data_IF_051382760993
#
_entry.id   IF_051382760993
#
_cell.length_a   1.000
_cell.length_b   1.000
_cell.length_c   1.000
_cell.angle_alpha   90.00
_cell.angle_beta   90.00
_cell.angle_gamma   90.00
#
_symmetry.space_group_name_H-M   'P 1'
#
loop_
_entity.id
_entity.type
_entity.pdbx_description
1 polymer ?
#
# COMPACT_ATOMS: atom_id res chain seq x y z
N UNK A 1 4.76 5.12 17.35
CA UNK A 1 5.45 5.75 15.78
C UNK A 1 4.00 5.57 14.94
N UNK A 2 3.59 6.38 14.08
CA UNK A 2 2.66 6.57 13.28
C UNK A 2 2.51 6.40 12.19
N UNK A 3 2.40 5.09 11.37
CA UNK A 3 2.26 4.99 10.03
C UNK A 3 0.92 5.14 9.22
N UNK A 4 0.97 5.96 8.17
CA UNK A 4 -0.21 5.75 7.07
C UNK A 4 -0.10 5.02 6.24
N UNK A 5 -1.39 4.08 6.56
CA UNK A 5 -1.26 2.81 5.51
C UNK A 5 -2.25 3.49 4.33
N UNK A 6 -1.78 3.34 3.20
CA UNK A 6 -2.62 3.90 1.87
C UNK A 6 -2.82 2.91 0.99
N UNK A 7 -3.32 2.40 -0.08
CA UNK A 7 -3.55 1.39 -1.33
C UNK A 7 -4.88 1.64 -2.42
N UNK A 8 -4.60 1.04 -3.14
CA UNK A 8 -5.53 1.20 -4.56
C UNK A 8 -5.85 2.34 -4.94
N UNK A 9 -4.98 3.14 -5.08
CA UNK A 9 -5.16 4.98 -5.37
C UNK A 9 -6.06 4.65 -6.64
N UNK A 10 -5.66 3.71 -7.73
CA UNK A 10 -5.95 3.50 -9.43
C UNK A 10 -5.73 5.11 -10.15
N UNK A 11 -5.00 5.81 -10.32
CA UNK A 11 -5.00 6.98 -11.19
C UNK A 11 -5.31 6.56 -12.26
N UNK A 12 -6.19 7.19 -12.73
CA UNK A 12 -7.01 6.58 -14.26
C UNK A 12 -6.13 7.89 -15.33
N UNK A 13 -5.74 7.20 -16.45
CA UNK A 13 -4.87 8.29 -17.60
C UNK A 13 -6.14 9.94 -17.72
N UNK A 14 -7.08 9.58 -18.35
CA UNK A 14 -7.55 10.78 -18.45
C UNK A 14 -8.90 10.82 -18.20
N UNK A 15 -9.59 10.80 -16.39
CA UNK A 15 -10.48 10.49 -15.76
C UNK A 15 -10.42 10.90 -14.48
N UNK A 16 -11.29 11.72 -13.90
CA UNK A 16 -11.38 11.51 -12.70
C UNK A 16 -10.21 12.37 -12.19
N UNK A 17 -9.69 13.28 -12.95
CA UNK A 17 -8.11 14.25 -12.61
C UNK A 17 -8.85 15.12 -11.53
N UNK A 18 -10.14 15.92 -11.80
CA UNK A 18 -10.62 16.68 -10.65
C UNK A 18 -10.64 16.01 -9.24
N UNK A 19 -11.62 15.16 -9.13
CA UNK A 19 -12.04 14.76 -7.98
C UNK A 19 -10.48 13.88 -7.50
N UNK A 20 -9.47 13.38 -8.10
CA UNK A 20 -8.34 12.74 -7.52
C UNK A 20 -7.86 14.26 -6.82
N UNK A 21 -7.51 15.34 -7.48
CA UNK A 21 -6.72 15.81 -6.75
C UNK A 21 -7.21 16.67 -5.58
N UNK A 22 -8.90 17.05 -5.26
CA UNK A 22 -9.71 16.95 -4.29
C UNK A 22 -9.50 15.95 -3.50
N UNK A 23 -9.53 14.79 -3.84
CA UNK A 23 -8.98 13.71 -2.67
C UNK A 23 -7.75 13.77 -1.95
N UNK A 24 -7.06 14.06 -2.63
CA UNK A 24 -5.26 14.10 -2.09
C UNK A 24 -5.23 15.55 -1.35
N UNK A 25 -5.47 16.01 -1.43
CA UNK A 25 -5.44 17.72 -1.32
C UNK A 25 -6.20 17.07 0.64
N UNK A 26 -7.17 16.62 0.62
CA UNK A 26 -7.91 16.11 1.68
C UNK A 26 -6.98 15.08 2.54
N UNK A 27 -6.31 14.28 2.03
CA UNK A 27 -5.68 13.09 2.66
C UNK A 27 -4.05 14.07 2.86
N UNK A 28 -3.38 14.51 1.83
CA UNK A 28 -2.50 15.62 2.63
C UNK A 28 -2.74 16.27 4.11
N UNK A 29 -3.86 16.79 4.10
CA UNK A 29 -4.45 17.39 5.16
C UNK A 29 -4.25 16.32 6.22
N UNK A 30 -4.79 15.42 6.49
CA UNK A 30 -5.13 14.32 7.46
C UNK A 30 -3.94 13.90 7.88
N UNK A 31 -2.95 13.28 6.89
CA UNK A 31 -1.55 13.05 7.51
C UNK A 31 -1.04 14.33 7.91
N UNK A 32 -0.81 15.46 7.20
CA UNK A 32 -0.42 16.70 7.90
C UNK A 32 -0.81 16.76 9.70
N UNK A 33 -1.78 16.45 10.13
CA UNK A 33 -3.06 16.85 11.10
C UNK A 33 -2.74 15.63 11.64
N UNK A 34 -2.60 14.64 11.39
CA UNK A 34 -2.19 13.27 12.19
C UNK A 34 -0.66 13.54 12.91
N UNK A 35 0.58 13.88 11.96
CA UNK A 35 1.76 14.45 11.87
C UNK A 35 1.87 12.41 12.27
N UNK A 36 1.77 11.65 10.88
CA UNK A 36 2.53 10.32 10.61
C UNK A 36 4.00 10.59 10.59
N UNK A 37 4.90 9.38 11.32
CA UNK A 37 6.03 9.63 11.15
C UNK A 37 6.76 8.30 9.93
N UNK A 38 5.73 7.88 9.10
CA UNK A 38 6.01 7.34 7.93
C UNK A 38 4.48 7.19 7.54
N UNK A 39 4.65 6.84 5.75
CA UNK A 39 3.69 6.56 4.62
C UNK A 39 4.28 5.31 4.25
N UNK A 40 3.21 4.54 4.10
CA UNK A 40 3.22 3.14 3.07
C UNK A 40 2.13 3.03 2.02
N UNK A 41 2.78 2.97 0.89
CA UNK A 41 1.55 2.41 -0.19
C UNK A 41 1.48 0.87 -0.57
N UNK A 42 0.77 0.26 -0.24
CA UNK A 42 0.75 -1.14 -0.48
C UNK A 42 -0.01 -1.27 -1.99
N UNK A 43 0.23 -0.51 -3.21
CA UNK A 43 0.24 -1.02 -4.89
C UNK A 43 -0.81 -0.69 -5.02
N UNK A 44 -1.21 -0.47 -6.59
CA UNK A 44 -2.07 -0.35 -7.00
C UNK A 44 -1.99 1.05 -7.23
N UNK A 45 -0.77 1.97 -7.82
CA UNK A 45 -1.03 3.40 -7.99
C UNK A 45 -1.87 3.87 -9.01
N UNK A 46 -1.50 2.74 -10.46
CA UNK A 46 -1.75 2.90 -11.12
C UNK A 46 -3.11 2.20 -11.54
N UNK A 47 -4.22 2.43 -12.56
CA UNK A 47 -5.08 2.05 -13.26
C UNK A 47 -5.06 1.44 -14.23
N UNK A 48 -4.04 1.34 -15.32
CA UNK A 48 -3.62 0.53 -16.01
C UNK A 48 -2.29 0.24 -15.99
N UNK A 49 -1.70 -0.87 -16.68
CA UNK A 49 -0.21 -0.84 -16.49
C UNK A 49 0.45 -0.75 -17.95
N UNK A 50 -0.27 -0.48 -18.85
CA UNK A 50 -0.49 -0.40 -20.33
C UNK A 50 -0.53 0.69 -21.25
N UNK A 51 -1.29 1.93 -20.18
CA UNK A 51 -1.73 3.29 -21.19
C UNK A 51 -1.29 3.95 -19.90
N UNK A 52 -0.20 4.53 -20.09
CA UNK A 52 0.61 5.60 -19.41
C UNK A 52 0.38 7.18 -20.46
N UNK A 53 -0.63 8.32 -20.01
CA UNK A 53 -0.73 9.22 -20.84
C UNK A 53 -0.24 10.38 -19.49
N UNK A 54 0.48 11.60 -20.41
CA UNK A 54 0.96 12.67 -19.85
C UNK A 54 0.65 12.59 -18.49
N UNK A 55 -0.69 13.00 -18.44
CA UNK A 55 -1.35 13.17 -17.61
C UNK A 55 -1.37 12.90 -16.00
N UNK A 56 -1.29 11.44 -16.07
CA UNK A 56 -1.00 10.29 -15.34
C UNK A 56 0.70 10.60 -15.16
N UNK A 57 0.93 10.51 -15.14
CA UNK A 57 2.39 11.20 -15.12
C UNK A 57 2.43 12.36 -14.21
N UNK A 58 2.05 13.20 -14.49
CA UNK A 58 2.12 14.46 -14.04
C UNK A 58 1.40 14.76 -12.39
N UNK A 59 -0.07 14.20 -12.75
CA UNK A 59 -0.85 13.28 -11.03
C UNK A 59 -0.05 12.23 -10.18
N UNK A 60 0.58 11.70 -11.12
CA UNK A 60 1.08 10.59 -10.14
C UNK A 60 2.54 11.01 -9.22
N UNK A 61 3.55 12.16 -10.33
CA UNK A 61 4.65 12.62 -9.69
C UNK A 61 4.10 13.78 -8.73
N UNK A 62 3.09 14.38 -8.79
CA UNK A 62 2.61 15.20 -8.02
C UNK A 62 2.21 14.82 -6.80
N UNK A 63 1.17 13.58 -6.66
CA UNK A 63 0.97 12.58 -5.69
C UNK A 63 2.35 12.25 -4.60
N UNK A 64 3.23 11.58 -5.52
CA UNK A 64 4.35 10.84 -4.83
C UNK A 64 5.52 12.38 -4.27
N UNK A 65 5.31 13.16 -4.82
CA UNK A 65 6.34 14.61 -4.45
C UNK A 65 5.66 14.83 -2.88
N UNK A 66 3.95 14.91 -3.11
CA UNK A 66 3.21 15.50 -1.97
C UNK A 66 3.63 14.68 -0.45
N UNK A 67 3.62 13.17 -0.93
CA UNK A 67 3.26 12.32 0.15
C UNK A 67 5.14 12.31 0.88
N UNK A 68 6.12 12.13 0.00
CA UNK A 68 7.46 12.85 0.35
C UNK A 68 8.29 13.84 1.06
N UNK A 69 7.13 15.10 0.78
CA UNK A 69 7.51 16.21 1.49
C UNK A 69 6.54 16.13 2.83
N UNK A 70 5.45 15.47 3.12
CA UNK A 70 5.21 15.26 4.27
C UNK A 70 5.62 14.02 5.60
N UNK A 71 6.53 13.24 4.54
CA UNK A 71 7.08 11.58 5.74
C UNK A 71 7.86 10.92 4.43
N UNK A 72 8.91 10.63 5.59
CA UNK A 72 9.24 9.40 4.19
C UNK A 72 8.35 8.49 3.72
N UNK A 73 8.09 7.90 2.38
CA UNK A 73 7.17 7.25 1.88
C UNK A 73 7.93 6.25 1.55
N UNK A 74 7.28 4.91 1.83
CA UNK A 74 7.51 3.72 0.96
C UNK A 74 6.72 3.06 0.19
N UNK A 75 6.84 2.35 -1.15
CA UNK A 75 5.43 2.34 -2.24
C UNK A 75 5.80 0.42 -2.45
N UNK A 76 4.89 0.02 -2.72
CA UNK A 76 5.21 -1.44 -3.04
C UNK A 76 4.35 -1.09 -3.99
N UNK A 77 4.60 -2.85 -5.02
CA UNK A 77 3.88 -2.09 -6.47
C UNK A 77 2.82 -3.28 -6.99
N UNK A 78 1.51 -2.86 -6.74
CA UNK A 78 0.47 -3.77 -7.06
C UNK A 78 0.06 -4.32 -8.45
N UNK A 79 -0.64 -5.49 -8.60
CA UNK A 79 -0.83 -6.14 -10.33
C UNK A 79 -1.26 -5.31 -11.38
N UNK A 80 -1.46 -3.93 -10.59
CA UNK A 80 -1.74 -2.61 -11.45
C UNK A 80 -0.51 -2.07 -12.39
N UNK A 81 0.48 -1.91 -11.51
CA UNK A 81 1.48 -1.24 -11.76
C UNK A 81 2.34 -1.90 -12.63
N UNK A 82 2.09 -3.23 -12.58
CA UNK A 82 3.13 -4.41 -12.93
C UNK A 82 3.19 -5.25 -13.95
N UNK A 83 3.67 -6.21 -14.71
CA UNK A 83 3.05 -7.13 -15.17
C UNK A 83 3.52 -8.57 -14.96
N UNK A 84 2.62 -9.31 -13.74
CA UNK A 84 3.19 -10.68 -13.06
C UNK A 84 3.28 -11.52 -14.11
N UNK A 85 3.02 -11.52 -15.30
CA UNK A 85 3.58 -12.75 -16.69
C UNK A 85 5.07 -12.38 -17.02
N UNK A 86 5.32 -11.40 -16.80
CA UNK A 86 6.70 -11.13 -17.28
C UNK A 86 7.17 -10.16 -16.37
N UNK A 87 7.82 -10.49 -14.95
CA UNK A 87 8.56 -9.68 -14.69
C UNK A 87 9.89 -8.80 -14.65
N UNK A 88 10.65 -9.21 -16.06
CA UNK A 88 11.50 -8.41 -16.79
C UNK A 88 10.80 -6.88 -17.34
N UNK A 89 9.56 -7.00 -17.59
CA UNK A 89 9.15 -5.37 -18.42
C UNK A 89 8.86 -4.40 -17.18
N UNK A 90 9.36 -3.10 -17.41
CA UNK A 90 9.07 -1.93 -16.43
C UNK A 90 7.35 -1.80 -16.34
N UNK A 91 7.72 -1.73 -15.14
CA UNK A 91 6.43 -1.15 -14.70
C UNK A 91 6.19 0.06 -15.07
N UNK A 92 5.05 1.07 -14.17
CA UNK A 92 4.02 2.16 -14.78
C UNK A 92 5.42 3.08 -13.69
N UNK A 93 5.46 2.40 -12.70
CA UNK A 93 5.62 3.24 -11.43
C UNK A 93 7.23 3.66 -11.44
N UNK A 94 8.14 2.82 -11.14
CA UNK A 94 9.75 2.64 -11.31
C UNK A 94 9.94 3.99 -11.74
N UNK A 95 9.91 4.35 -13.29
CA UNK A 95 10.20 5.79 -14.42
C UNK A 95 9.87 7.16 -13.64
N UNK A 96 9.18 7.07 -13.00
CA UNK A 96 8.40 7.84 -12.55
C UNK A 96 9.08 8.60 -10.92
N UNK A 97 9.29 6.99 -9.89
CA UNK A 97 9.85 7.18 -8.97
C UNK A 97 11.37 7.73 -8.84
N UNK A 98 11.96 7.41 -9.88
CA UNK A 98 13.20 7.49 -10.36
C UNK A 98 13.39 9.19 -10.68
N UNK A 99 12.67 9.36 -11.55
CA UNK A 99 12.96 11.01 -12.32
C UNK A 99 12.15 11.94 -11.21
N UNK A 100 11.88 11.48 -10.01
CA UNK A 100 11.48 12.22 -8.98
C UNK A 100 12.80 12.57 -8.06
N UNK A 101 13.48 11.38 -8.08
CA UNK A 101 15.05 11.06 -6.95
C UNK A 101 14.66 12.25 -5.66
N UNK A 102 13.47 11.85 -5.16
CA UNK A 102 13.84 12.63 -3.72
C UNK A 102 14.37 11.95 -2.86
N UNK A 103 14.86 11.97 -1.93
CA UNK A 103 15.40 11.49 -1.04
C UNK A 103 14.40 10.16 0.33
N UNK A 104 12.99 11.41 0.34
CA UNK A 104 11.79 10.70 0.80
C UNK A 104 11.05 9.69 0.82
N UNK A 105 11.32 9.41 -0.98
CA UNK A 105 10.42 8.69 -1.67
C UNK A 105 11.52 6.91 -2.14
N UNK A 106 10.55 5.94 -1.46
CA UNK A 106 11.18 4.54 -1.68
C UNK A 106 10.28 3.60 -2.06
N UNK A 107 10.81 3.15 -3.38
CA UNK A 107 9.94 1.97 -4.31
C UNK A 107 10.77 0.53 -3.66
N UNK A 108 9.80 -0.33 -2.99
CA UNK A 108 10.44 -1.39 -2.35
C UNK A 108 9.46 -2.61 -3.57
N UNK A 109 10.40 -3.19 -5.13
CA UNK A 109 10.03 -3.45 -6.05
C UNK A 109 9.93 -4.87 -5.74
N UNK A 110 11.08 -5.70 -4.82
CA UNK A 110 11.34 -6.68 -4.78
C UNK A 110 11.02 -7.47 -3.36
N UNK A 111 10.81 -8.67 -3.05
CA UNK A 111 10.61 -9.53 -1.85
C UNK A 111 12.37 -9.13 -0.91
N UNK A 112 11.92 -8.94 0.17
CA UNK A 112 13.28 -8.19 1.06
C UNK A 112 12.97 -7.61 2.36
N UNK A 113 13.46 -7.50 3.26
CA UNK A 113 13.60 -6.30 4.26
C UNK A 113 14.21 -4.83 4.09
N UNK A 114 13.55 -4.32 4.84
CA UNK A 114 14.02 -3.03 4.71
C UNK A 114 13.82 -2.31 6.16
N UNK A 115 15.27 -1.76 7.05
CA UNK A 115 15.02 -1.61 8.17
C UNK A 115 14.64 0.43 8.31
N UNK A 116 13.89 0.63 8.23
CA UNK A 116 13.50 1.90 8.66
C UNK A 116 13.77 2.91 10.00
N UNK A 117 14.19 2.24 10.88
CA UNK A 117 14.60 2.59 12.08
C UNK A 117 15.51 1.57 12.91
N UNK A 118 15.94 1.95 14.26
CA UNK A 118 16.60 0.81 14.76
C UNK A 118 15.17 0.03 15.53
N UNK A 119 14.33 -0.02 15.49
CA UNK A 119 13.07 -0.87 15.78
C UNK A 119 12.13 -1.32 15.04
N UNK A 120 11.62 -0.75 13.78
CA UNK A 120 11.19 -1.05 12.81
C UNK A 120 11.78 -1.45 11.63
N UNK A 121 11.30 -2.63 10.79
CA UNK A 121 11.59 -3.26 10.00
C UNK A 121 10.35 -3.38 8.79
N UNK A 122 10.27 -3.00 7.54
CA UNK A 122 9.40 -3.50 6.35
C UNK A 122 9.53 -4.95 5.63
N UNK A 123 8.89 -5.52 5.58
CA UNK A 123 9.28 -6.97 5.08
C UNK A 123 8.24 -6.98 3.75
N UNK A 124 9.02 -7.02 2.48
CA UNK A 124 8.10 -6.76 1.61
C UNK A 124 7.95 -8.22 1.10
N UNK A 125 6.53 -8.56 0.42
CA UNK A 125 5.88 -10.08 0.09
C UNK A 125 5.66 -9.28 -1.39
N UNK A 126 6.47 -9.52 -2.31
CA UNK A 126 6.22 -9.07 -3.62
C UNK A 126 5.99 -9.66 -4.45
N UNK A 127 4.53 -10.01 -5.04
CA UNK A 127 3.64 -10.67 -5.63
C UNK A 127 4.84 -10.89 -7.14
N UNK A 128 4.97 -10.02 -7.55
CA UNK A 128 6.22 -10.41 -8.62
C UNK A 128 7.38 -11.13 -8.12
N UNK A 129 7.99 -11.27 -7.13
CA UNK A 129 9.04 -12.23 -6.49
C UNK A 129 8.81 -12.65 -5.82
N UNK A 130 8.06 -13.67 -5.56
CA UNK A 130 7.23 -14.70 -4.55
C UNK A 130 8.20 -16.05 -4.46
N UNK A 131 9.60 -16.14 -5.56
CA UNK A 131 10.35 -17.11 -5.00
C UNK A 131 11.39 -16.65 -4.18
N UNK A 132 11.40 -15.08 -3.78
CA UNK A 132 12.92 -14.45 -2.63
C UNK A 132 11.65 -13.97 -1.63
N UNK A 133 10.35 -14.43 -1.43
CA UNK A 133 9.96 -14.50 -0.02
C UNK A 133 10.65 -14.70 1.18
N UNK A 134 10.58 -14.22 2.07
CA UNK A 134 11.51 -14.29 3.86
C UNK A 134 10.99 -14.21 4.86
N UNK A 135 11.28 -14.51 5.90
CA UNK A 135 11.67 -14.57 6.99
C UNK A 135 11.66 -13.49 7.58
N UNK A 136 11.21 -12.66 8.48
CA UNK A 136 12.11 -11.60 9.28
C UNK A 136 13.63 -12.03 9.53
N UNK A 137 14.42 -11.47 9.34
CA UNK A 137 15.92 -11.90 9.77
C UNK A 137 15.75 -11.63 11.65
N UNK A 138 15.86 -10.27 11.98
CA UNK A 138 15.80 -9.90 13.15
C UNK A 138 14.39 -10.05 14.07
N UNK A 139 14.14 -10.91 15.24
CA UNK A 139 12.58 -10.78 15.41
C UNK A 139 12.51 -10.07 16.50
N UNK A 140 13.65 -9.28 16.78
CA UNK A 140 13.14 -8.25 18.24
C UNK A 140 12.76 -7.33 17.32
N UNK A 141 13.02 -6.78 16.28
CA UNK A 141 12.26 -5.51 15.78
C UNK A 141 11.22 -5.80 15.65
N UNK A 142 10.25 -4.75 15.31
CA UNK A 142 8.86 -5.14 14.79
C UNK A 142 8.55 -5.34 13.45
N UNK A 143 8.33 -6.58 13.42
CA UNK A 143 8.40 -6.51 11.59
C UNK A 143 7.12 -6.30 10.74
N UNK A 144 6.86 -5.67 10.05
CA UNK A 144 5.35 -5.04 9.39
C UNK A 144 5.73 -5.91 8.19
N UNK A 145 5.07 -7.00 7.87
CA UNK A 145 4.58 -7.70 6.24
C UNK A 145 3.96 -6.49 5.58
N UNK A 146 4.27 -6.26 4.25
CA UNK A 146 3.64 -5.27 2.74
C UNK A 146 3.75 -6.19 2.07
N UNK A 147 2.26 -6.67 1.39
CA UNK A 147 1.63 -7.10 0.57
C UNK A 147 0.58 -6.77 0.03
N UNK A 148 0.65 -6.65 -1.40
CA UNK A 148 -0.26 -6.78 -2.74
C UNK A 148 -1.09 -7.85 -3.12
N UNK A 149 -2.12 -8.44 -2.78
CA UNK A 149 -2.80 -9.75 -3.15
C UNK A 149 -3.76 -9.68 -2.43
N UNK A 150 -5.18 -10.58 -2.10
CA UNK A 150 -5.92 -11.41 -2.24
C UNK A 150 -5.89 -12.45 -1.18
N UNK A 151 -6.39 -12.76 0.32
CA UNK A 151 -5.81 -13.43 0.71
C UNK A 151 -7.66 -13.91 0.99
N UNK A 152 -7.54 -15.28 0.83
CA UNK A 152 -9.03 -16.23 1.09
C UNK A 152 -9.65 -15.64 2.50
N UNK A 153 -10.79 -15.51 2.71
CA UNK A 153 -12.10 -15.30 3.51
C UNK A 153 -11.88 -13.94 3.39
N UNK A 154 -11.24 -12.88 2.86
CA UNK A 154 -11.69 -11.86 2.24
C UNK A 154 -13.01 -11.28 1.79
N UNK A 155 -13.67 -10.42 2.32
CA UNK A 155 -14.73 -9.65 1.86
C UNK A 155 -14.26 -8.48 0.92
N UNK A 156 -15.20 -8.74 -0.30
CA UNK A 156 -15.51 -7.99 -1.64
C UNK A 156 -16.19 -6.84 -1.29
N UNK A 157 -16.02 -5.75 -1.84
CA UNK A 157 -17.04 -4.54 -1.40
C UNK A 157 -18.46 -4.86 -1.45
N UNK A 158 -18.66 -5.50 -2.96
CA UNK A 158 -20.33 -6.47 -2.65
C UNK A 158 -20.79 -7.40 -1.48
N UNK A 159 -20.00 -7.28 -0.45
CA UNK A 159 -20.05 -8.51 0.74
C UNK A 159 -19.60 -9.69 0.45
N UNK A 160 -19.71 -10.45 -0.94
CA UNK A 160 -19.05 -11.53 -1.41
C UNK A 160 -17.38 -12.17 -0.84
N UNK A 161 -17.44 -13.35 0.04
CA UNK A 161 -16.53 -13.79 0.41
C UNK A 161 -15.62 -14.54 -0.43
N UNK A 162 -14.52 -14.36 -0.49
CA UNK A 162 -13.56 -15.04 -1.33
C UNK A 162 -13.00 -16.15 -0.74
N UNK A 163 -14.00 -17.02 -1.63
CA UNK A 163 -13.64 -18.74 -0.55
C UNK A 163 -12.11 -18.95 -1.07
N UNK A 164 -11.27 -18.83 -1.90
CA UNK A 164 -10.30 -19.12 -1.95
C UNK A 164 -9.42 -17.83 -3.01
N UNK A 165 -8.34 -16.80 -2.03
CA UNK A 165 -7.46 -16.06 -2.31
C UNK A 165 -6.41 -16.11 -2.82
N UNK A 166 -5.51 -15.69 -3.56
CA UNK A 166 -4.15 -15.69 -3.62
C UNK A 166 -3.00 -16.53 -3.27
N UNK A 167 -3.32 -16.50 -1.84
CA UNK A 167 -2.87 -16.81 -0.42
C UNK A 167 -3.53 -17.03 0.48
N UNK A 168 -3.18 -17.37 1.60
CA UNK A 168 -3.75 -18.20 2.68
C UNK A 168 -3.27 -17.22 3.76
N UNK A 169 -4.17 -16.74 4.87
CA UNK A 169 -3.64 -15.79 5.85
C UNK A 169 -2.23 -16.22 6.97
N UNK A 170 -1.89 -17.26 6.66
CA UNK A 170 -0.55 -17.91 6.99
C UNK A 170 0.82 -17.59 6.66
N UNK A 171 0.79 -16.93 5.76
CA UNK A 171 1.71 -16.32 5.20
C UNK A 171 2.33 -15.07 6.23
N UNK A 172 1.57 -14.27 7.06
CA UNK A 172 2.01 -13.31 7.56
C UNK A 172 2.40 -14.08 9.16
N UNK A 173 2.29 -15.32 9.53
CA UNK A 173 2.58 -15.93 10.70
C UNK A 173 3.97 -15.40 11.35
N UNK A 174 4.94 -15.52 10.76
CA UNK A 174 5.97 -14.49 10.95
C UNK A 174 6.34 -13.42 11.78
N UNK A 175 5.34 -12.69 11.32
CA UNK A 175 5.20 -10.75 11.33
C UNK A 175 4.21 -10.37 12.38
N UNK A 176 4.88 -9.21 12.66
CA UNK A 176 4.18 -8.82 13.97
C UNK A 176 2.72 -8.23 13.59
N UNK A 177 2.84 -7.16 12.30
CA UNK A 177 1.63 -6.61 11.35
C UNK A 177 1.53 -7.24 10.23
N UNK A 178 0.81 -6.59 9.59
CA UNK A 178 1.09 -6.10 8.02
C UNK A 178 -0.06 -6.12 7.40
N UNK A 179 0.30 -5.22 6.71
CA UNK A 179 -0.26 -3.96 5.72
C UNK A 179 -0.40 -4.55 4.41
N UNK A 180 -2.28 -4.20 4.07
CA UNK A 180 -2.57 -5.39 2.59
C UNK A 180 -3.26 -4.33 1.75
N UNK A 181 -2.88 -4.32 0.66
CA UNK A 181 -3.53 -4.12 -0.61
C UNK A 181 -3.90 -5.00 -1.43
N UNK A 182 -4.76 -4.67 -2.57
CA UNK A 182 -5.42 -5.50 -3.81
C UNK A 182 -7.29 -5.85 -3.46
N UNK A 183 -7.49 -5.17 -2.25
CA UNK A 183 -9.15 -5.74 -1.86
C UNK A 183 -9.46 -4.31 -1.27
N UNK A 184 -10.22 -3.59 -1.99
CA UNK A 184 -11.06 -2.17 -1.78
C UNK A 184 -11.80 -1.97 -0.83
N UNK A 185 -12.53 -3.08 -0.10
CA UNK A 185 -12.41 -2.94 1.00
C UNK A 185 -12.40 -3.13 2.28
N UNK A 186 -11.94 -1.99 3.75
CA UNK A 186 -11.71 -1.96 4.47
C UNK A 186 -12.02 -2.91 5.41
N UNK A 187 -10.88 -3.43 5.82
CA UNK A 187 -11.13 -4.90 6.57
C UNK A 187 -10.04 -5.30 7.69
N UNK A 188 -9.83 -5.91 8.64
CA UNK A 188 -8.87 -6.91 9.15
C UNK A 188 -9.28 -8.29 8.80
N UNK A 189 -8.53 -9.14 8.91
CA UNK A 189 -8.11 -10.55 8.69
C UNK A 189 -7.81 -11.51 10.03
N UNK A 190 -7.58 -10.97 10.84
CA UNK A 190 -7.07 -11.88 12.14
C UNK A 190 -7.76 -11.55 13.29
N UNK A 191 -8.13 -12.30 14.29
CA UNK A 191 -8.59 -12.01 15.96
C UNK A 191 -8.19 -10.70 16.46
N UNK A 192 -6.90 -10.53 16.43
CA UNK A 192 -6.57 -9.48 17.05
C UNK A 192 -6.48 -8.28 16.55
N UNK A 193 -6.63 -7.99 15.13
CA UNK A 193 -6.41 -6.97 14.13
C UNK A 193 -5.03 -6.43 14.07
N UNK A 194 -4.29 -7.39 13.62
CA UNK A 194 -3.31 -7.04 13.09
C UNK A 194 -2.60 -6.95 11.92
N UNK A 195 -3.51 -7.36 10.75
CA UNK A 195 -3.76 -7.96 9.53
C UNK A 195 -4.94 -6.99 8.86
N UNK A 196 -4.20 -6.07 7.75
CA UNK A 196 -5.59 -5.44 7.65
C UNK A 196 -5.25 -4.49 6.34
N UNK A 197 -6.33 -5.19 5.48
CA UNK A 197 -6.79 -4.20 4.30
C UNK A 197 -6.94 -2.92 4.49
N UNK A 198 -6.61 -1.77 3.92
CA UNK A 198 -6.94 -0.55 4.04
C UNK A 198 -8.11 0.13 3.42
N UNK A 199 -8.00 -0.79 1.99
CA UNK A 199 -9.39 -0.48 1.12
C UNK A 199 -8.42 0.67 0.55
N UNK A 200 -9.47 1.16 -0.51
CA UNK A 200 -9.29 2.04 -2.02
C UNK A 200 -9.42 3.48 -1.08
N UNK A 201 -8.46 4.11 -1.74
CA UNK A 201 -7.85 5.86 -1.25
C UNK A 201 -9.40 6.54 -1.69
N UNK A 202 -10.23 5.93 -3.38
CA UNK A 202 -11.04 6.58 -3.88
C UNK A 202 -11.76 5.30 -4.19
N UNK A 203 -13.05 5.87 -4.67
CA UNK A 203 -14.50 4.86 -5.06
C UNK A 203 -14.07 4.40 -6.56
N UNK A 204 -13.48 3.39 -6.59
CA UNK A 204 -13.29 2.90 -7.93
C UNK A 204 -14.66 2.31 -9.16
N UNK A 205 -16.03 2.17 -8.46
CA UNK A 205 -16.80 1.76 -9.11
C UNK A 205 -18.64 2.04 -8.05
N UNK A 206 -19.31 1.74 -8.62
CA UNK A 206 -20.48 2.38 -8.19
C UNK A 206 -21.21 1.28 -7.21
N UNK A 207 -20.61 0.34 -7.16
CA UNK A 207 -20.82 -0.68 -6.44
C UNK A 207 -19.81 -0.80 -5.15
N UNK A 208 -19.08 -0.09 -4.69
CA UNK A 208 -18.44 0.28 -3.84
C UNK A 208 -19.17 1.15 -2.68
N UNK A 209 -18.83 0.84 -1.60
CA UNK A 209 -19.22 1.90 -0.63
C UNK A 209 -18.49 3.14 -0.58
N UNK A 210 -19.45 4.22 0.41
CA UNK A 210 -18.24 5.80 0.35
C UNK A 210 -17.38 4.96 1.54
N UNK A 211 -17.06 4.17 2.28
CA UNK A 211 -16.10 4.18 3.01
C UNK A 211 -14.63 3.79 2.45
N UNK A 212 -14.06 4.87 2.47
CA UNK A 212 -12.98 4.72 1.46
C UNK A 212 -11.69 6.04 2.52
N UNK A 213 -10.74 5.74 1.91
CA UNK A 213 -9.55 6.57 2.75
C UNK A 213 -8.50 5.72 3.49
N UNK A 214 -7.94 6.29 4.12
CA UNK A 214 -6.48 5.41 5.03
C UNK A 214 -6.60 4.85 6.46
N UNK A 215 -5.76 3.92 6.64
CA UNK A 215 -5.41 3.71 8.35
C UNK A 215 -4.33 4.47 8.49
N UNK A 216 -4.63 4.93 9.68
CA UNK A 216 -3.51 5.66 10.58
C UNK A 216 -3.07 4.29 11.79
N UNK A 217 -2.03 3.96 11.83
CA UNK A 217 -1.45 3.09 12.76
C UNK A 217 -0.74 3.99 13.90
N UNK A 218 -0.91 3.64 14.94
CA UNK A 218 0.47 4.15 16.05
C UNK A 218 0.62 2.85 16.92
N UNK A 219 1.74 2.65 16.21
CA UNK A 219 2.23 1.34 16.85
C UNK A 219 3.63 2.16 17.80
N UNK A 220 3.88 1.56 19.18
CA UNK A 220 4.73 1.74 20.37
C UNK A 220 4.98 0.49 20.48
N UNK A 221 4.81 -0.50 20.43
CA UNK A 221 5.12 -1.93 20.75
C UNK A 221 4.62 -3.05 20.06
N UNK A 222 5.48 -4.45 20.40
CA UNK A 222 4.33 -5.35 19.34
C UNK A 222 2.94 -6.03 20.06
N UNK A 223 3.25 -5.50 21.30
CA UNK A 223 1.81 -5.84 22.22
C UNK A 223 1.16 -4.21 22.04
N UNK A 224 1.17 -3.63 22.45
CA UNK A 224 0.69 -2.17 22.36
C UNK A 224 0.60 -1.36 20.86
N UNK A 225 -0.55 -1.40 20.27
CA UNK A 225 -1.10 -0.35 19.17
C UNK A 225 -2.34 -0.39 19.28
N UNK A 226 -2.84 0.68 17.88
CA UNK A 226 -4.10 1.26 17.74
C UNK A 226 -3.99 1.64 16.55
N UNK A 227 -4.96 1.73 15.57
CA UNK A 227 -5.56 1.31 14.51
C UNK A 227 -6.94 2.31 13.89
N UNK A 228 -6.59 3.48 13.75
CA UNK A 228 -7.82 4.66 13.33
C UNK A 228 -8.14 4.21 11.69
N UNK A 229 -9.32 4.88 11.10
CA UNK A 229 -9.70 4.90 9.75
C UNK A 229 -9.63 6.38 9.53
#
# INVERSE_FOLDING_TARGET
MKFAHISDTHIKNLKYHYEYRVVFEQLYEALRKEKVDYIVHCGDIAHTKTQISPEFVDMCSHFFENLANIAPTYIILGNHDGNLKNSSRQDAISPIVNALDHDNLHLLKDSGETDIDDKFCLNVLSVFDRDNWMKPSDPDKINIALYHGSISKCKTDTNWTMTFGEDEINIFDDFDFAMLGDIHRRQFLDADGRIWYCGSTVQQNHGETNDKGILIWDIKSKDDWDIEP
#
